data_IF_835406226301
#
_entry.id   IF_835406226301
#
_cell.length_a   1.000
_cell.length_b   1.000
_cell.length_c   1.000
_cell.angle_alpha   90.00
_cell.angle_beta   90.00
_cell.angle_gamma   90.00
#
_symmetry.space_group_name_H-M   'P 1'
#
loop_
_entity.id
_entity.type
_entity.pdbx_description
1 polymer ?
#
# COMPACT_ATOMS: atom_id res chain seq x y z
N UNK A 1 -21.82 33.67 -13.02
CA UNK A 1 -22.18 32.48 -11.22
C UNK A 1 -22.61 31.68 -12.18
N UNK A 2 -21.03 30.80 -12.36
CA UNK A 2 -21.08 29.45 -12.55
C UNK A 2 -20.78 27.77 -11.59
N UNK A 3 -21.84 27.52 -11.04
CA UNK A 3 -22.11 26.33 -10.01
C UNK A 3 -21.90 24.94 -10.73
N UNK A 4 -20.11 25.15 -10.61
CA UNK A 4 -19.92 24.02 -11.05
C UNK A 4 -19.98 22.99 -9.36
N UNK A 5 -21.01 21.59 -10.06
CA UNK A 5 -21.09 20.64 -8.89
C UNK A 5 -20.30 20.51 -9.00
N UNK A 6 -19.27 20.15 -8.05
CA UNK A 6 -18.28 18.91 -7.98
C UNK A 6 -18.72 17.29 -7.09
N UNK A 7 -19.33 16.82 -8.52
CA UNK A 7 -19.22 15.50 -8.45
C UNK A 7 -18.40 14.52 -7.51
N UNK A 8 -19.06 14.51 -6.45
CA UNK A 8 -18.36 13.05 -5.05
C UNK A 8 -18.50 11.85 -6.04
N UNK A 9 -17.39 11.25 -6.34
CA UNK A 9 -16.71 10.62 -6.82
C UNK A 9 -16.65 9.62 -5.36
N UNK A 10 -17.77 9.44 -5.23
CA UNK A 10 -17.83 7.79 -4.07
C UNK A 10 -16.56 7.23 -4.81
N UNK A 11 -15.80 6.62 -3.68
CA UNK A 11 -14.84 6.04 -4.08
C UNK A 11 -15.52 4.47 -4.37
N UNK A 12 -15.59 3.99 -5.69
CA UNK A 12 -16.21 2.88 -6.02
C UNK A 12 -14.88 1.63 -5.53
N UNK A 13 -15.31 1.57 -3.93
CA UNK A 13 -15.13 -0.45 -3.58
C UNK A 13 -15.81 -0.93 -4.22
N UNK A 14 -15.32 -1.78 -5.22
CA UNK A 14 -15.79 -2.73 -5.24
C UNK A 14 -15.63 -3.81 -3.99
N UNK A 15 -15.98 -4.69 -3.86
CA UNK A 15 -16.20 -5.89 -2.98
C UNK A 15 -14.91 -6.84 -3.19
N UNK A 16 -14.45 -7.19 -2.20
CA UNK A 16 -12.82 -8.35 -2.55
C UNK A 16 -13.31 -9.24 -3.45
N UNK A 17 -14.68 -9.63 -2.69
CA UNK A 17 -15.21 -10.85 -3.68
C UNK A 17 -15.10 -11.02 -5.30
N UNK A 18 -16.09 -9.41 -5.33
CA UNK A 18 -16.05 -9.32 -6.66
C UNK A 18 -14.70 -8.93 -7.76
N UNK A 19 -13.36 -7.88 -6.77
CA UNK A 19 -12.33 -8.45 -7.21
C UNK A 19 -11.43 -9.74 -7.61
N UNK A 20 -12.02 -11.03 -6.28
CA UNK A 20 -11.41 -12.58 -6.58
C UNK A 20 -11.73 -12.77 -8.21
N UNK A 21 -13.08 -12.75 -7.96
CA UNK A 21 -13.83 -13.41 -9.41
C UNK A 21 -13.29 -13.34 -10.79
N UNK A 22 -13.03 -11.64 -10.55
CA UNK A 22 -12.70 -11.11 -11.79
C UNK A 22 -11.20 -11.55 -12.20
N UNK A 23 -10.07 -11.40 -11.21
CA UNK A 23 -8.45 -11.97 -11.49
C UNK A 23 -8.91 -13.60 -11.49
N UNK A 24 -9.58 -14.21 -10.97
CA UNK A 24 -9.49 -15.76 -11.46
C UNK A 24 -10.24 -16.12 -12.73
N UNK A 25 -11.32 -15.38 -13.21
CA UNK A 25 -11.87 -15.28 -14.98
C UNK A 25 -10.94 -15.29 -15.02
N UNK A 26 -9.75 -14.06 -15.31
CA UNK A 26 -8.37 -13.76 -16.49
C UNK A 26 -7.84 -15.16 -15.88
N UNK A 27 -7.32 -15.57 -14.58
CA UNK A 27 -5.96 -16.42 -14.34
C UNK A 27 -6.61 -17.84 -15.28
N UNK A 28 -7.85 -18.51 -14.94
CA UNK A 28 -8.36 -19.46 -15.57
C UNK A 28 -8.82 -19.32 -17.36
N UNK A 29 -8.30 -18.62 -18.21
CA UNK A 29 -8.90 -17.93 -19.29
C UNK A 29 -9.97 -18.07 -19.78
N UNK A 30 -11.39 -17.49 -18.41
CA UNK A 30 -12.24 -17.30 -19.02
C UNK A 30 -12.14 -15.96 -19.52
N UNK A 31 -14.12 -15.18 -20.16
CA UNK A 31 -13.87 -14.19 -20.20
C UNK A 31 -14.31 -13.26 -19.16
N UNK A 32 -13.24 -12.41 -18.76
CA UNK A 32 -13.24 -11.67 -17.59
C UNK A 32 -14.02 -10.25 -17.96
N UNK A 33 -13.90 -10.17 -18.99
CA UNK A 33 -14.82 -8.41 -19.55
C UNK A 33 -16.46 -9.15 -19.32
N UNK A 34 -17.07 -10.22 -19.19
CA UNK A 34 -18.71 -10.32 -19.37
C UNK A 34 -18.41 -10.62 -17.62
N UNK A 35 -17.73 -11.25 -16.86
CA UNK A 35 -17.64 -10.85 -15.40
C UNK A 35 -17.43 -9.92 -14.78
N UNK A 36 -16.88 -9.08 -15.32
CA UNK A 36 -16.50 -7.54 -14.72
C UNK A 36 -18.30 -6.82 -15.31
N UNK A 37 -18.44 -7.04 -16.36
CA UNK A 37 -19.68 -6.49 -16.79
C UNK A 37 -21.30 -6.87 -16.05
N UNK A 38 -20.96 -8.22 -15.72
CA UNK A 38 -22.51 -8.73 -14.70
C UNK A 38 -22.03 -8.41 -13.21
N UNK A 39 -20.81 -7.70 -12.67
CA UNK A 39 -20.83 -7.51 -11.40
C UNK A 39 -20.44 -5.34 -11.41
N UNK A 40 -20.99 -4.85 -12.65
CA UNK A 40 -20.68 -3.46 -12.63
C UNK A 40 -19.00 -3.00 -12.16
N UNK A 41 -18.28 -3.36 -13.00
CA UNK A 41 -17.13 -3.15 -12.55
C UNK A 41 -16.78 -2.56 -14.01
N UNK A 42 -15.91 -1.50 -14.01
CA UNK A 42 -15.43 -0.59 -14.94
C UNK A 42 -14.19 -1.56 -15.79
N UNK A 43 -14.33 -2.02 -17.30
CA UNK A 43 -13.14 -2.50 -17.47
C UNK A 43 -12.34 -2.48 -17.58
N UNK A 44 -11.86 -0.99 -17.84
CA UNK A 44 -10.44 -0.27 -17.68
C UNK A 44 -9.63 -0.51 -16.18
N UNK A 45 -11.17 -0.53 -14.95
CA UNK A 45 -10.55 -1.06 -13.61
C UNK A 45 -10.25 -2.33 -13.30
N UNK A 46 -10.39 -3.65 -14.11
CA UNK A 46 -10.59 -4.72 -13.84
C UNK A 46 -9.82 -5.15 -14.61
N UNK A 47 -9.15 -4.55 -16.07
CA UNK A 47 -8.27 -4.85 -16.59
C UNK A 47 -6.67 -3.96 -16.04
N UNK A 48 -6.54 -2.84 -15.05
CA UNK A 48 -5.25 -3.04 -13.89
C UNK A 48 -5.48 -3.68 -12.96
N UNK A 49 -6.74 -4.50 -12.65
CA UNK A 49 -5.89 -5.31 -11.54
C UNK A 49 -5.48 -6.61 -12.00
N UNK A 50 -5.79 -6.48 -13.14
CA UNK A 50 -5.12 -8.58 -14.10
C UNK A 50 -4.17 -7.92 -14.26
N UNK A 51 -3.59 -6.70 -14.92
CA UNK A 51 -2.34 -6.23 -14.95
C UNK A 51 -1.10 -6.34 -14.17
N UNK A 52 -1.74 -5.54 -12.64
CA UNK A 52 -0.73 -5.65 -11.48
C UNK A 52 -1.26 -7.12 -10.80
N UNK A 53 -1.35 -8.38 -11.20
CA UNK A 53 -1.74 -9.58 -10.79
C UNK A 53 -0.60 -10.50 -11.55
N UNK A 54 -0.42 -9.63 -12.51
CA UNK A 54 0.30 -10.35 -14.03
C UNK A 54 1.85 -10.15 -13.47
N UNK A 55 1.58 -8.48 -13.22
CA UNK A 55 3.21 -7.96 -13.41
C UNK A 55 3.47 -8.31 -11.73
N UNK A 56 2.94 -8.72 -10.58
CA UNK A 56 3.40 -9.00 -9.24
C UNK A 56 3.27 -10.69 -9.10
N UNK A 57 2.72 -11.50 -10.39
CA UNK A 57 2.48 -13.21 -9.90
C UNK A 57 1.45 -13.31 -9.20
N UNK A 58 0.52 -12.50 -8.21
CA UNK A 58 -0.11 -12.66 -7.27
C UNK A 58 -1.55 -12.53 -7.73
N UNK A 59 -2.36 -13.46 -7.85
CA UNK A 59 -3.61 -13.28 -8.28
C UNK A 59 -4.53 -13.32 -7.45
N UNK A 60 -4.25 -13.23 -5.93
CA UNK A 60 -4.78 -13.47 -4.67
C UNK A 60 -4.65 -12.12 -4.14
N UNK A 61 -3.59 -11.06 -4.25
CA UNK A 61 -3.48 -10.21 -4.04
C UNK A 61 -4.57 -9.24 -4.42
N UNK A 62 -5.36 -8.42 -3.42
CA UNK A 62 -5.88 -7.49 -3.93
C UNK A 62 -5.37 -5.88 -4.29
N UNK A 63 -5.59 -5.63 -5.32
CA UNK A 63 -4.90 -4.56 -7.04
C UNK A 63 -4.97 -2.91 -5.77
N UNK A 64 -5.42 -2.88 -4.39
CA UNK A 64 -5.51 -2.12 -3.58
C UNK A 64 -3.83 -2.49 -2.64
N UNK A 65 -2.81 -1.54 -3.51
CA UNK A 65 -1.63 -0.90 -3.23
C UNK A 65 -2.28 -0.07 -1.80
N UNK A 66 -1.85 0.00 -0.73
CA UNK A 66 -1.80 0.81 0.21
C UNK A 66 -1.49 2.14 -0.47
N UNK A 67 -2.76 2.92 -0.47
CA UNK A 67 -2.74 4.41 -0.47
C UNK A 67 -1.80 4.94 0.82
N UNK A 68 -0.90 5.47 0.57
CA UNK A 68 0.22 6.07 1.34
C UNK A 68 0.82 5.13 2.26
N UNK A 69 1.85 5.57 2.76
CA UNK A 69 2.91 4.88 3.23
C UNK A 69 4.35 6.09 3.67
N UNK A 70 5.17 5.87 4.58
CA UNK A 70 6.67 6.56 5.19
C UNK A 70 7.42 6.16 3.69
N UNK A 71 7.60 7.02 2.86
CA UNK A 71 8.47 7.14 1.65
C UNK A 71 10.36 7.44 2.48
N UNK A 72 10.03 8.09 3.03
CA UNK A 72 11.17 8.74 3.66
C UNK A 72 11.12 8.62 5.34
N UNK A 73 11.45 7.65 5.80
CA UNK A 73 11.92 7.56 7.40
C UNK A 73 13.41 7.49 7.83
N UNK A 74 13.07 8.83 8.75
CA UNK A 74 13.97 8.99 9.37
C UNK A 74 14.87 8.39 10.11
N UNK A 75 13.88 7.26 10.66
CA UNK A 75 14.53 6.72 11.35
C UNK A 75 14.20 5.15 10.85
N UNK A 76 15.35 4.34 10.62
CA UNK A 76 15.53 3.36 10.28
C UNK A 76 15.74 2.05 11.04
N UNK A 77 15.52 1.03 10.54
CA UNK A 77 15.45 -0.46 11.51
C UNK A 77 16.84 -0.40 12.62
N UNK A 78 17.90 -0.20 12.07
CA UNK A 78 19.18 0.30 12.63
C UNK A 78 19.40 1.61 13.89
N UNK A 79 18.53 2.19 13.45
CA UNK A 79 18.33 3.05 14.55
C UNK A 79 17.16 2.89 15.69
N UNK A 80 16.57 2.30 15.27
CA UNK A 80 15.72 1.19 16.45
C UNK A 80 16.22 0.19 17.49
N UNK A 81 16.92 -0.54 16.84
CA UNK A 81 17.58 -1.50 17.37
C UNK A 81 19.33 -0.53 18.04
N UNK A 82 19.96 0.86 17.72
CA UNK A 82 20.98 1.03 19.02
C UNK A 82 20.24 1.95 19.80
N UNK A 83 18.56 2.74 19.02
CA UNK A 83 18.22 2.91 20.83
C UNK A 83 17.59 2.07 21.66
N UNK A 84 17.07 0.53 21.30
CA UNK A 84 16.70 -0.39 22.60
C UNK A 84 18.47 -0.27 23.71
N UNK A 85 19.65 -0.68 22.38
CA UNK A 85 20.55 -0.86 23.36
C UNK A 85 21.01 0.32 24.31
N UNK A 86 21.07 1.27 23.88
CA UNK A 86 20.81 2.31 24.83
C UNK A 86 20.09 2.36 25.99
N UNK A 87 18.79 1.77 25.70
CA UNK A 87 17.45 1.58 26.86
C UNK A 87 18.61 0.21 27.70
N UNK A 88 18.94 -0.78 27.50
CA UNK A 88 19.35 -1.74 27.94
C UNK A 88 20.54 -1.21 28.77
N UNK A 89 21.48 -0.80 28.08
CA UNK A 89 22.75 -0.07 28.76
C UNK A 89 22.04 1.16 30.26
N UNK A 90 21.53 1.82 29.66
CA UNK A 90 21.13 2.98 30.95
C UNK A 90 19.27 3.16 30.62
N UNK A 91 18.80 2.87 31.38
CA UNK A 91 17.56 3.58 31.40
C UNK A 91 16.51 4.63 31.99
N UNK A 92 17.74 5.44 32.12
CA UNK A 92 17.61 6.63 32.69
C UNK A 92 17.92 7.73 31.74
N UNK A 93 18.41 7.50 30.69
CA UNK A 93 18.67 8.18 29.17
C UNK A 93 17.79 9.18 29.10
N UNK A 94 17.69 10.19 29.17
CA UNK A 94 16.90 10.92 28.16
C UNK A 94 16.51 11.17 26.97
N UNK A 95 15.28 11.47 26.38
CA UNK A 95 14.95 11.23 24.41
C UNK A 95 15.67 12.25 24.03
N UNK A 96 16.29 13.47 24.24
CA UNK A 96 17.20 14.62 24.03
C UNK A 96 18.52 13.93 23.81
N UNK A 97 19.74 13.89 24.83
CA UNK A 97 20.51 12.69 24.92
C UNK A 97 20.71 11.92 23.47
N UNK A 98 19.94 11.12 23.59
CA UNK A 98 18.90 9.73 22.72
C UNK A 98 19.07 10.59 21.05
N UNK A 99 18.64 11.61 20.94
CA UNK A 99 18.29 12.10 19.44
C UNK A 99 20.07 12.66 19.32
N UNK A 100 20.52 13.32 19.86
CA UNK A 100 22.17 13.78 19.86
C UNK A 100 22.51 13.13 19.17
N UNK A 101 22.72 11.68 19.85
CA UNK A 101 23.82 10.53 19.82
C UNK A 101 23.20 9.99 18.11
N UNK A 102 22.14 9.81 18.09
CA UNK A 102 21.25 9.18 16.75
C UNK A 102 21.87 10.19 15.69
N UNK A 103 22.18 11.37 15.70
CA UNK A 103 22.45 12.24 14.82
C UNK A 103 23.57 12.04 14.19
N UNK A 104 24.46 11.88 14.98
CA UNK A 104 26.29 11.66 14.74
C UNK A 104 25.98 9.94 14.34
N UNK A 105 25.48 9.31 14.38
CA UNK A 105 25.40 7.84 13.81
C UNK A 105 25.74 8.27 12.04
N UNK A 106 26.56 7.43 11.67
CA UNK A 106 26.99 7.07 10.32
C UNK A 106 26.37 5.98 9.62
N UNK A 107 25.11 7.04 8.94
CA UNK A 107 23.75 5.78 7.78
C UNK A 107 24.98 5.45 6.82
N UNK A 108 25.10 4.54 6.46
CA UNK A 108 26.11 3.89 5.41
C UNK A 108 25.10 3.55 3.86
N UNK A 109 25.28 4.18 3.05
CA UNK A 109 24.90 4.70 1.68
C UNK A 109 24.29 2.96 1.12
#
# INVERSE_FOLDING_TARGET
MATGKIKVTKPMLYDDATVHRVLRAAHEGQDWRDVALKNDVKLRTAYRWINAAEDSGNWEALPRKPRGGKRHSKIQDEHVDYLVGLIDDNCYITLDARAIQMKDMPVGE
#
